data_IF_519179118569
#
_entry.id   IF_519179118569
#
_cell.length_a   1.000
_cell.length_b   1.000
_cell.length_c   1.000
_cell.angle_alpha   90.00
_cell.angle_beta   90.00
_cell.angle_gamma   90.00
#
_symmetry.space_group_name_H-M   'P 1'
#
loop_
_entity.id
_entity.type
_entity.pdbx_description
1 polymer ?
#
# COMPACT_ATOMS: atom_id res chain seq x y z
N UNK A 1 -42.96 32.04 -29.33
CA UNK A 1 -41.85 31.23 -28.17
C UNK A 1 -40.86 31.78 -29.22
N UNK A 2 -40.37 32.85 -28.84
CA UNK A 2 -38.95 33.40 -29.39
C UNK A 2 -37.63 33.21 -28.69
N UNK A 3 -36.73 32.40 -29.63
CA UNK A 3 -35.50 31.77 -29.33
C UNK A 3 -34.53 33.16 -28.89
N UNK A 4 -33.83 33.63 -28.01
CA UNK A 4 -33.09 34.31 -27.54
C UNK A 4 -31.75 34.14 -28.22
N UNK A 5 -31.10 34.58 -29.08
CA UNK A 5 -29.86 34.37 -30.03
C UNK A 5 -28.54 34.16 -28.37
N UNK A 6 -27.99 33.05 -28.11
CA UNK A 6 -27.02 33.42 -27.02
C UNK A 6 -25.46 33.84 -27.77
N UNK A 7 -25.04 35.04 -27.90
CA UNK A 7 -23.73 35.10 -28.50
C UNK A 7 -22.83 34.86 -28.07
N UNK A 8 -22.51 33.60 -28.30
CA UNK A 8 -21.64 33.23 -27.16
C UNK A 8 -20.20 33.63 -27.75
N UNK A 9 -19.33 34.65 -27.86
CA UNK A 9 -18.18 34.80 -27.77
C UNK A 9 -17.35 34.38 -26.74
N UNK A 10 -17.04 32.84 -27.17
CA UNK A 10 -15.74 32.47 -26.29
C UNK A 10 -14.45 33.00 -26.64
N UNK A 11 -13.62 34.03 -26.04
CA UNK A 11 -12.31 34.38 -26.04
C UNK A 11 -11.87 33.26 -25.97
N UNK A 12 -10.44 32.67 -26.75
CA UNK A 12 -10.04 31.77 -26.57
C UNK A 12 -9.02 32.22 -25.74
N UNK A 13 -8.72 33.01 -24.99
CA UNK A 13 -8.16 32.67 -23.26
C UNK A 13 -9.18 32.43 -22.53
N UNK A 14 -10.18 33.12 -22.57
CA UNK A 14 -11.24 31.92 -21.90
C UNK A 14 -11.31 30.41 -21.83
N UNK A 15 -11.44 29.85 -22.88
CA UNK A 15 -11.25 28.37 -23.53
C UNK A 15 -10.02 28.06 -22.91
N UNK A 16 -8.82 28.43 -22.99
CA UNK A 16 -7.93 27.83 -22.44
C UNK A 16 -7.44 27.73 -20.95
N UNK A 17 -8.15 29.21 -20.30
CA UNK A 17 -7.94 28.76 -18.67
C UNK A 17 -8.85 27.62 -17.90
N UNK A 18 -10.21 27.78 -19.20
CA UNK A 18 -11.38 26.23 -18.53
C UNK A 18 -10.75 25.13 -18.93
N UNK A 19 -9.67 25.07 -19.57
CA UNK A 19 -9.13 23.79 -20.07
C UNK A 19 -7.75 23.52 -19.01
N UNK A 20 -7.42 24.15 -18.85
CA UNK A 20 -6.34 24.37 -17.92
C UNK A 20 -7.06 23.82 -16.37
N UNK A 21 -7.89 24.73 -15.97
CA UNK A 21 -8.56 24.10 -14.72
C UNK A 21 -9.39 22.82 -14.50
N UNK A 22 -10.03 22.22 -15.80
CA UNK A 22 -10.19 20.55 -15.81
C UNK A 22 -9.20 19.89 -15.62
N UNK A 23 -7.80 20.29 -15.91
CA UNK A 23 -6.37 19.46 -16.03
C UNK A 23 -6.07 19.42 -14.53
N UNK A 24 -5.88 20.68 -13.80
CA UNK A 24 -5.68 20.56 -12.27
C UNK A 24 -6.57 20.07 -11.71
N UNK A 25 -8.63 20.00 -11.75
CA UNK A 25 -9.07 19.41 -11.02
C UNK A 25 -9.22 18.07 -11.28
N UNK A 26 -8.75 17.30 -12.72
CA UNK A 26 -8.33 16.17 -12.90
C UNK A 26 -7.24 15.45 -12.10
N UNK A 27 -6.19 16.30 -12.21
CA UNK A 27 -4.90 15.73 -11.29
C UNK A 27 -5.30 16.12 -9.55
N UNK A 28 -5.89 16.82 -8.98
CA UNK A 28 -6.31 17.37 -7.70
C UNK A 28 -7.28 15.63 -7.83
N UNK A 29 -8.13 15.28 -8.35
CA UNK A 29 -9.16 14.50 -7.82
C UNK A 29 -8.16 13.28 -7.49
N UNK A 30 -7.46 13.14 -8.69
CA UNK A 30 -6.37 12.08 -8.95
C UNK A 30 -5.32 11.41 -7.61
N UNK A 31 -4.91 12.87 -7.03
CA UNK A 31 -3.67 12.74 -5.90
C UNK A 31 -4.66 12.25 -4.80
N UNK A 32 -6.06 13.14 -4.53
CA UNK A 32 -6.49 13.07 -3.21
C UNK A 32 -6.93 11.31 -3.10
N UNK A 33 -7.50 10.86 -4.25
CA UNK A 33 -7.42 9.17 -4.67
C UNK A 33 -6.47 8.46 -4.69
N UNK A 34 -5.40 8.71 -4.58
CA UNK A 34 -4.44 7.97 -4.42
C UNK A 34 -3.64 8.34 -2.69
N UNK A 35 -3.52 9.34 -2.55
CA UNK A 35 -3.33 9.18 -0.83
C UNK A 35 -4.20 8.75 0.55
N UNK A 36 -5.98 9.04 -0.32
CA UNK A 36 -6.71 8.01 0.66
C UNK A 36 -6.40 6.76 0.33
N UNK A 37 -5.76 5.99 -0.52
CA UNK A 37 -5.92 4.04 -0.91
C UNK A 37 -4.21 4.23 0.01
N UNK A 38 -3.51 4.92 -0.28
CA UNK A 38 -2.13 4.58 0.42
C UNK A 38 -1.89 4.71 1.91
N UNK A 39 -2.97 5.80 2.24
CA UNK A 39 -3.24 6.04 3.74
C UNK A 39 -3.70 4.56 4.24
N UNK A 40 -4.79 3.99 3.75
CA UNK A 40 -5.05 2.97 4.06
C UNK A 40 -4.52 1.88 4.15
N UNK A 41 -3.52 1.56 3.14
CA UNK A 41 -2.90 0.62 3.13
C UNK A 41 -1.84 0.94 4.19
N UNK A 42 -0.86 1.84 4.57
CA UNK A 42 0.54 1.98 5.25
C UNK A 42 -0.67 1.40 7.02
N UNK A 43 -2.32 2.07 7.06
CA UNK A 43 -2.70 2.07 8.20
C UNK A 43 -2.84 0.21 8.84
N UNK A 44 -3.55 -0.38 7.22
CA UNK A 44 -3.36 -1.63 7.60
C UNK A 44 -2.90 -2.40 7.73
N UNK A 45 -1.31 -1.98 7.33
CA UNK A 45 0.13 -2.68 7.46
C UNK A 45 0.12 -2.95 8.97
N UNK A 46 0.20 -1.41 9.51
CA UNK A 46 0.94 -0.41 10.93
C UNK A 46 0.12 -1.61 11.91
N UNK A 47 -1.06 -2.05 11.54
CA UNK A 47 -1.77 -2.64 12.58
C UNK A 47 -1.49 -4.65 12.63
N UNK A 48 -1.05 -4.99 11.34
CA UNK A 48 -1.19 -6.45 10.95
C UNK A 48 0.27 -7.02 10.78
N UNK A 49 1.44 -5.96 10.68
CA UNK A 49 3.11 -6.12 10.37
C UNK A 49 3.58 -5.69 10.94
N UNK A 50 3.25 -5.88 12.10
CA UNK A 50 4.21 -4.87 13.67
C UNK A 50 5.77 -5.87 13.52
N UNK A 51 6.71 -5.12 13.31
CA UNK A 51 7.56 -5.33 13.75
C UNK A 51 8.16 -6.43 15.29
N UNK A 52 8.47 -7.67 15.18
CA UNK A 52 8.55 -8.13 16.40
C UNK A 52 9.62 -7.38 17.22
N UNK A 53 9.40 -7.87 18.51
CA UNK A 53 10.22 -7.28 19.45
C UNK A 53 12.00 -7.61 19.70
N UNK A 54 12.69 -6.85 19.73
CA UNK A 54 14.07 -7.25 19.77
C UNK A 54 14.78 -7.46 18.78
N UNK A 55 13.34 -7.35 17.39
CA UNK A 55 14.41 -7.57 16.42
C UNK A 55 15.24 -6.80 15.49
N UNK A 56 15.43 -6.92 14.73
CA UNK A 56 16.58 -5.55 13.96
C UNK A 56 16.38 -6.10 12.51
N UNK A 57 16.17 -5.13 11.80
CA UNK A 57 16.26 -4.76 10.13
C UNK A 57 17.15 -5.38 9.08
N UNK A 58 16.84 -6.46 8.54
CA UNK A 58 18.19 -7.02 8.05
C UNK A 58 17.85 -6.20 6.25
N UNK A 59 16.88 -6.43 5.76
CA UNK A 59 16.12 -5.83 4.61
C UNK A 59 15.08 -5.34 4.34
N UNK A 60 14.91 -4.53 3.18
CA UNK A 60 13.48 -3.71 3.28
C UNK A 60 13.66 -3.31 1.82
N UNK A 61 12.45 -3.83 0.97
CA UNK A 61 12.15 -3.67 -0.59
C UNK A 61 10.83 -3.42 -0.75
N UNK A 62 10.39 -2.25 -1.49
CA UNK A 62 9.33 -1.77 -2.03
C UNK A 62 8.97 -1.71 -3.21
N UNK A 63 7.91 -2.02 -3.93
CA UNK A 63 7.60 -1.28 -5.13
C UNK A 63 7.10 0.06 -5.68
N UNK A 64 7.42 0.95 -4.96
CA UNK A 64 6.25 2.12 -5.05
C UNK A 64 7.00 3.28 -4.12
N UNK A 65 6.10 4.52 -3.75
CA UNK A 65 6.92 5.42 -3.03
C UNK A 65 7.57 5.02 -1.75
N UNK A 66 6.44 4.45 -0.68
CA UNK A 66 7.10 4.29 0.60
C UNK A 66 6.75 2.89 0.46
N UNK A 67 7.11 2.20 2.14
CA UNK A 67 7.38 1.36 2.92
C UNK A 67 5.69 0.79 2.81
N UNK A 68 5.02 -0.09 2.53
CA UNK A 68 4.14 -0.82 3.13
C UNK A 68 2.53 0.51 2.32
N UNK A 69 2.57 1.40 1.53
CA UNK A 69 1.45 1.70 1.11
C UNK A 69 1.40 1.23 -0.03
N UNK A 70 0.85 2.19 -1.39
CA UNK A 70 0.24 1.44 -2.43
C UNK A 70 1.61 0.10 -3.18
N UNK A 71 1.67 -0.80 -3.91
CA UNK A 71 2.34 -1.58 -4.11
C UNK A 71 2.59 -3.13 -3.30
N UNK A 72 3.70 -3.46 -3.41
CA UNK A 72 4.51 -4.66 -2.74
C UNK A 72 5.55 -3.92 -1.83
N UNK A 73 5.43 -4.71 -0.62
CA UNK A 73 6.38 -4.57 0.65
C UNK A 73 6.80 -5.71 1.01
N UNK A 74 8.30 -5.84 0.90
CA UNK A 74 9.01 -7.06 1.80
C UNK A 74 9.92 -6.63 2.88
N UNK A 75 9.84 -6.64 3.99
CA UNK A 75 10.26 -6.07 5.14
C UNK A 75 11.04 -7.65 5.90
N UNK A 76 12.63 -8.02 5.70
CA UNK A 76 12.81 -8.81 6.09
C UNK A 76 13.64 -8.20 7.96
N UNK A 77 12.88 -9.33 8.50
CA UNK A 77 13.75 -8.73 10.01
C UNK A 77 14.44 -10.03 10.87
N UNK A 78 15.22 -9.88 11.80
CA UNK A 78 16.00 -11.08 12.05
C UNK A 78 15.68 -11.03 14.06
N UNK A 79 15.77 -11.71 14.12
CA UNK A 79 15.10 -11.68 16.19
C UNK A 79 16.67 -12.93 16.31
N UNK A 80 17.23 -12.87 17.73
CA UNK A 80 17.87 -14.08 18.67
C UNK A 80 16.72 -15.16 18.61
N UNK A 81 15.46 -14.58 19.09
CA UNK A 81 14.53 -15.90 19.85
C UNK A 81 14.26 -17.06 19.02
N UNK A 82 13.44 -17.93 19.30
CA UNK A 82 13.88 -19.00 18.79
C UNK A 82 11.70 -19.10 17.89
N UNK A 83 12.14 -19.60 16.68
CA UNK A 83 10.67 -19.55 15.89
C UNK A 83 9.35 -19.55 16.34
N UNK A 84 9.16 -20.53 17.67
CA UNK A 84 7.87 -20.80 18.31
C UNK A 84 7.75 -19.50 19.06
N UNK A 85 9.03 -18.94 19.63
CA UNK A 85 8.12 -17.94 20.69
C UNK A 85 8.07 -16.74 19.50
N UNK A 86 8.33 -16.78 18.64
CA UNK A 86 7.91 -15.39 17.67
C UNK A 86 6.56 -15.47 17.24
N UNK A 87 6.39 -17.09 16.68
CA UNK A 87 5.18 -17.60 15.98
C UNK A 87 4.20 -17.77 17.34
N UNK A 88 3.88 -17.71 18.79
CA UNK A 88 3.50 -17.37 19.75
C UNK A 88 2.99 -16.53 20.04
N UNK A 89 4.44 -15.25 19.71
CA UNK A 89 4.13 -13.83 20.28
C UNK A 89 2.89 -13.18 18.71
N UNK A 90 2.89 -13.31 17.43
CA UNK A 90 2.41 -13.11 16.57
C UNK A 90 1.07 -13.68 16.59
N UNK A 91 1.14 -14.84 17.07
CA UNK A 91 -1.03 -15.41 17.35
C UNK A 91 -1.10 -15.31 18.09
N UNK A 92 -0.73 -14.50 19.34
CA UNK A 92 -1.09 -13.99 20.56
C UNK A 92 -1.67 -12.73 19.95
N UNK A 93 -1.02 -11.52 19.80
CA UNK A 93 -1.21 -10.17 18.97
C UNK A 93 -2.12 -10.57 17.86
N UNK A 94 -2.45 -11.17 16.94
CA UNK A 94 -3.24 -11.49 15.45
C UNK A 94 -4.88 -11.59 16.68
N UNK A 95 -4.89 -12.77 17.69
CA UNK A 95 -6.10 -12.89 18.37
C UNK A 95 -6.46 -11.57 18.95
N UNK A 96 -5.49 -10.94 19.77
CA UNK A 96 -5.94 -9.86 20.79
C UNK A 96 -6.92 -8.84 19.53
N UNK A 97 -6.34 -8.80 18.64
CA UNK A 97 -6.86 -7.68 17.04
C UNK A 97 -8.06 -8.56 16.66
N UNK A 98 -8.12 -9.70 16.81
CA UNK A 98 -9.34 -10.13 16.07
C UNK A 98 -10.83 -9.95 16.90
N UNK A 99 -10.30 -10.58 18.43
CA UNK A 99 -11.68 -9.68 19.56
C UNK A 99 -11.84 -8.57 19.76
N UNK A 100 -11.19 -7.66 19.43
CA UNK A 100 -10.99 -6.26 19.03
C UNK A 100 -12.04 -5.98 17.83
N UNK A 101 -12.65 -6.86 17.34
CA UNK A 101 -13.56 -6.24 16.17
C UNK A 101 -12.69 -5.79 14.87
N UNK A 102 -11.30 -6.10 14.47
CA UNK A 102 -10.51 -5.82 13.70
C UNK A 102 -10.04 -7.11 12.76
N UNK A 103 -10.20 -6.82 11.40
CA UNK A 103 -10.65 -7.92 10.65
C UNK A 103 -9.24 -7.97 9.21
N UNK A 104 -8.63 -8.98 9.51
CA UNK A 104 -6.85 -8.98 8.67
C UNK A 104 -7.30 -8.77 7.37
N UNK A 105 -7.20 -7.82 6.16
CA UNK A 105 -6.86 -8.22 4.89
C UNK A 105 -7.92 -7.55 4.16
N UNK A 106 -8.82 -6.39 5.23
CA UNK A 106 -10.51 -5.75 4.93
C UNK A 106 -10.05 -4.76 3.91
N UNK A 107 -10.24 -4.94 3.29
CA UNK A 107 -10.12 -3.88 1.94
C UNK A 107 -8.92 -3.70 0.29
N UNK A 108 -7.77 -3.02 0.46
CA UNK A 108 -7.05 -3.17 -0.96
C UNK A 108 -5.46 -3.99 -0.61
N UNK A 109 -5.59 -4.43 0.95
CA UNK A 109 -4.46 -4.92 1.35
C UNK A 109 -4.82 -5.99 1.61
N UNK A 110 -2.96 -7.05 1.42
CA UNK A 110 -3.10 -8.48 1.58
C UNK A 110 -1.56 -8.42 2.43
N UNK A 111 -2.18 -8.56 3.82
CA UNK A 111 -0.60 -8.67 4.85
C UNK A 111 -0.73 -9.57 4.98
N UNK A 112 0.42 -10.59 5.23
CA UNK A 112 1.05 -11.75 5.94
C UNK A 112 2.25 -11.44 6.17
N UNK A 113 2.87 -12.82 7.22
CA UNK A 113 4.19 -13.01 7.97
C UNK A 113 4.26 -14.44 7.72
N UNK A 114 5.80 -14.57 7.21
CA UNK A 114 5.94 -15.59 7.18
C UNK A 114 7.89 -15.86 8.17
N UNK A 115 7.58 -16.82 8.64
CA UNK A 115 8.16 -17.30 10.01
C UNK A 115 9.40 -18.18 9.69
N UNK A 116 11.52 -17.88 9.45
CA UNK A 116 11.94 -19.09 9.17
C UNK A 116 12.85 -19.14 10.16
N UNK A 117 13.53 -20.56 10.59
CA UNK A 117 14.53 -20.29 10.80
C UNK A 117 15.75 -19.88 10.50
N UNK A 118 16.81 -18.79 10.93
CA UNK A 118 17.52 -18.37 10.77
C UNK A 118 19.14 -19.15 9.79
N UNK A 119 19.92 -18.66 9.28
CA UNK A 119 20.47 -19.98 8.01
C UNK A 119 21.98 -20.34 8.65
N UNK A 120 22.07 -19.68 10.09
CA UNK A 120 23.01 -19.80 11.51
C UNK A 120 22.42 -20.92 12.65
N UNK A 121 21.11 -21.12 11.89
CA UNK A 121 20.79 -21.90 12.96
C UNK A 121 20.30 -21.33 14.66
N UNK A 122 20.28 -19.97 14.31
CA UNK A 122 20.15 -19.29 16.02
C UNK A 122 19.24 -18.26 15.52
N UNK A 123 17.85 -18.10 15.91
CA UNK A 123 17.19 -17.55 16.48
C UNK A 123 16.13 -17.63 14.74
N UNK A 124 15.52 -16.65 14.81
CA UNK A 124 14.42 -16.17 13.27
C UNK A 124 14.28 -15.45 12.74
N UNK A 125 14.52 -15.65 11.29
CA UNK A 125 14.24 -14.86 10.49
C UNK A 125 12.75 -14.25 9.89
N UNK A 126 12.36 -13.08 9.91
CA UNK A 126 10.72 -12.75 10.09
C UNK A 126 10.41 -12.06 8.87
N UNK A 127 9.41 -12.31 7.67
CA UNK A 127 9.60 -11.98 6.74
C UNK A 127 7.99 -11.17 7.09
N UNK A 128 8.06 -10.06 6.86
CA UNK A 128 6.56 -9.19 6.52
C UNK A 128 6.11 -8.98 5.21
N UNK A 129 5.01 -9.07 4.88
CA UNK A 129 4.77 -8.70 3.33
C UNK A 129 3.38 -8.08 3.26
N UNK A 130 3.60 -6.88 2.45
CA UNK A 130 2.50 -6.18 2.23
C UNK A 130 2.72 -6.04 0.55
N UNK A 131 1.28 -6.36 0.02
CA UNK A 131 0.44 -6.10 -1.11
C UNK A 131 -0.65 -5.51 -1.26
N UNK A 132 -0.39 -3.92 -1.31
CA UNK A 132 -1.82 -3.22 -1.43
C UNK A 132 -1.96 -2.58 -2.29
N UNK A 133 -2.98 -2.92 -3.06
CA UNK A 133 -3.23 -2.15 -4.48
C UNK A 133 -2.68 -1.81 -5.42
N UNK A 134 -1.91 -3.14 -6.16
CA UNK A 134 -0.92 -3.51 -6.63
C UNK A 134 -1.49 -3.46 -8.10
N UNK A 135 -2.73 -3.34 -8.28
CA UNK A 135 -3.18 -2.85 -10.02
C UNK A 135 -3.15 -1.59 -9.95
N UNK A 136 -2.99 -0.37 -9.08
CA UNK A 136 -2.41 0.85 -8.69
C UNK A 136 -1.03 1.13 -9.32
N UNK A 137 -0.45 0.22 -9.05
CA UNK A 137 1.33 0.50 -8.93
C UNK A 137 1.31 0.01 -10.56
N UNK A 138 0.61 -1.11 -11.44
CA UNK A 138 0.76 -1.63 -12.54
C UNK A 138 0.62 -0.35 -13.77
N UNK A 139 0.48 0.91 -13.54
CA UNK A 139 0.66 2.43 -14.56
C UNK A 139 1.81 2.48 -14.53
N UNK A 140 2.84 1.98 -14.43
CA UNK A 140 4.27 2.36 -14.18
C UNK A 140 5.39 1.27 -14.73
N UNK A 141 4.86 -0.01 -14.82
CA UNK A 141 5.90 -1.39 -15.27
C UNK A 141 4.78 -1.58 -16.40
N UNK A 142 5.72 -1.71 -17.55
CA UNK A 142 5.44 -1.31 -18.93
C UNK A 142 5.37 -3.02 -18.96
N UNK A 143 4.53 -3.70 -18.95
CA UNK A 143 3.97 -4.80 -19.84
C UNK A 143 5.48 -5.43 -20.21
N UNK A 144 5.23 -6.76 -19.07
CA UNK A 144 6.58 -8.02 -19.93
C UNK A 144 5.16 -8.95 -19.99
N UNK A 145 4.49 -8.86 -21.14
CA UNK A 145 3.70 -9.77 -22.33
C UNK A 145 4.44 -10.78 -22.20
N UNK A 146 4.55 -12.48 -21.53
CA UNK A 146 5.45 -13.09 -21.82
C UNK A 146 4.67 -14.03 -22.73
N UNK A 147 5.39 -13.85 -23.99
CA UNK A 147 4.66 -14.89 -25.39
C UNK A 147 5.32 -15.93 -24.97
N UNK A 148 4.53 -17.08 -25.05
CA UNK A 148 4.98 -18.66 -25.27
C UNK A 148 3.99 -19.34 -26.29
#
# INVERSE_FOLDING_TARGET
MEYAPHDTRYSTRGCFIVIIMIFISIFACGTIFYVAVDTSCVNEADLWLVDYPNSRLIQETYSFMRPFGIGKTNRILYSEDPINAVRSWYMARDKRLIEAGNVKNRGYGRNTYLLDTAPDKKGTMIMLISNCAQGLSVGLETEKVSEN
#
